data_IF_448731778467
#
_entry.id   IF_448731778467
#
_cell.length_a   1.000
_cell.length_b   1.000
_cell.length_c   1.000
_cell.angle_alpha   90.00
_cell.angle_beta   90.00
_cell.angle_gamma   90.00
#
_symmetry.space_group_name_H-M   'P 1'
#
loop_
_entity.id
_entity.type
_entity.pdbx_description
1 polymer ?
#
# COMPACT_ATOMS: atom_id res chain seq x y z
N UNK A 1 0.82 -11.48 4.22
CA UNK A 1 0.20 -10.12 4.29
C UNK A 1 -1.61 -10.24 3.93
N UNK A 2 -2.16 -10.73 3.30
CA UNK A 2 -3.29 -11.39 2.78
C UNK A 2 -3.47 -12.08 3.88
N UNK A 3 -3.02 -13.29 4.48
CA UNK A 3 -3.16 -13.82 5.70
C UNK A 3 -3.81 -13.03 7.04
N UNK A 4 -2.89 -12.08 7.11
CA UNK A 4 -2.71 -11.20 8.60
C UNK A 4 -4.24 -10.31 8.64
N UNK A 5 -4.61 -9.91 6.97
CA UNK A 5 -5.74 -9.32 6.46
C UNK A 5 -6.91 -8.75 8.24
N UNK A 6 -7.28 -9.98 8.30
CA UNK A 6 -8.65 -10.16 9.34
C UNK A 6 -8.06 -9.27 10.54
N UNK A 7 -6.56 -9.51 11.21
CA UNK A 7 -6.32 -8.91 12.09
C UNK A 7 -5.91 -7.42 11.79
N UNK A 8 -5.34 -6.80 10.80
CA UNK A 8 -5.23 -5.65 10.84
C UNK A 8 -6.45 -4.76 10.65
N UNK A 9 -7.48 -5.54 9.74
CA UNK A 9 -9.09 -4.73 9.79
C UNK A 9 -9.44 -4.80 11.41
N UNK A 10 -9.27 -5.63 12.56
CA UNK A 10 -9.52 -5.67 14.32
C UNK A 10 -8.40 -4.30 14.63
N UNK A 11 -7.29 -4.04 14.43
CA UNK A 11 -7.06 -2.68 15.06
C UNK A 11 -7.51 -1.42 13.88
N UNK A 12 -7.55 -1.90 13.43
CA UNK A 12 -8.09 -0.29 12.27
C UNK A 12 -9.48 -0.22 12.90
N UNK A 13 -10.57 -0.99 13.37
CA UNK A 13 -11.49 -1.30 14.18
C UNK A 13 -11.59 -0.57 15.25
N UNK A 14 -10.29 -0.82 15.86
CA UNK A 14 -10.27 -0.25 17.49
C UNK A 14 -9.51 1.07 17.50
N UNK A 15 -8.68 1.23 16.83
CA UNK A 15 -8.35 3.06 16.32
C UNK A 15 -9.67 3.52 16.04
N UNK A 16 -10.63 3.48 14.78
CA UNK A 16 -11.76 4.26 14.82
C UNK A 16 -12.52 4.27 16.01
N UNK A 17 -12.54 3.26 16.73
CA UNK A 17 -13.75 2.95 17.69
C UNK A 17 -13.21 4.25 19.26
N UNK A 18 -11.83 4.21 19.18
CA UNK A 18 -11.04 5.12 20.35
C UNK A 18 -11.29 6.86 20.04
N UNK A 19 -10.52 7.16 18.34
CA UNK A 19 -11.00 8.22 17.40
C UNK A 19 -11.44 7.84 16.16
N UNK A 20 -12.64 8.81 15.66
CA UNK A 20 -13.00 8.07 14.37
C UNK A 20 -12.62 9.38 13.19
N UNK A 21 -11.53 10.54 14.21
CA UNK A 21 -11.07 11.23 13.15
C UNK A 21 -9.62 10.45 12.56
N UNK A 22 -9.20 9.43 13.29
CA UNK A 22 -7.62 9.27 13.21
C UNK A 22 -7.76 8.80 11.63
N UNK A 23 -7.25 9.13 10.64
CA UNK A 23 -7.15 8.34 9.15
C UNK A 23 -6.18 7.05 9.04
N UNK A 24 -6.95 6.17 8.23
CA UNK A 24 -6.38 4.82 8.48
C UNK A 24 -6.26 4.76 7.09
N UNK A 25 -5.02 3.72 7.36
CA UNK A 25 -4.16 4.04 5.86
C UNK A 25 -3.40 2.18 5.78
N UNK A 26 -4.25 1.59 4.73
CA UNK A 26 -3.66 0.37 4.14
C UNK A 26 -2.85 0.13 3.38
N UNK A 27 -1.90 -0.78 3.23
CA UNK A 27 -1.04 -0.71 1.99
C UNK A 27 -0.47 -2.12 1.86
N UNK A 28 0.12 -2.81 1.05
CA UNK A 28 0.91 -3.63 0.60
C UNK A 28 0.18 -4.75 -0.46
N UNK A 29 0.31 -5.60 -0.31
CA UNK A 29 -0.16 -6.56 -1.82
C UNK A 29 -1.58 -6.76 -1.42
N UNK A 30 -2.11 -6.90 -0.05
CA UNK A 30 -3.68 -7.21 -0.37
C UNK A 30 -4.31 -5.95 -0.53
N UNK A 31 -3.93 -4.34 -0.12
CA UNK A 31 -4.33 -3.38 -0.68
C UNK A 31 -4.52 -2.97 -2.08
N UNK A 32 -3.18 -3.26 -2.50
CA UNK A 32 -3.25 -3.05 -4.37
C UNK A 32 -4.27 -4.51 -5.27
N UNK A 33 -4.62 -5.74 -4.56
CA UNK A 33 -5.39 -6.15 -5.44
C UNK A 33 -6.85 -6.19 -4.87
N UNK A 34 -7.66 -5.09 -3.79
CA UNK A 34 -8.07 -5.72 -2.76
C UNK A 34 -8.93 -4.23 -2.17
N UNK A 35 -8.47 -3.42 -3.01
CA UNK A 35 -8.70 -2.18 -2.65
C UNK A 35 -9.87 -1.47 -2.28
N UNK A 36 -10.97 -2.42 -3.78
CA UNK A 36 -12.46 -1.66 -3.28
C UNK A 36 -13.06 -2.52 -2.31
N UNK A 37 -12.54 -3.84 -1.79
CA UNK A 37 -13.71 -4.96 -0.98
C UNK A 37 -12.87 -3.97 0.58
N UNK A 38 -11.79 -3.43 0.36
CA UNK A 38 -10.84 -2.98 1.99
C UNK A 38 -11.77 -1.83 2.66
N UNK A 39 -12.12 -0.90 1.37
CA UNK A 39 -12.98 0.62 1.33
C UNK A 39 -14.14 0.35 1.49
N UNK A 40 -15.00 -0.70 1.03
CA UNK A 40 -16.41 -1.27 1.23
C UNK A 40 -16.88 -2.26 1.85
N UNK A 41 -16.17 -3.03 2.12
CA UNK A 41 -16.61 -3.85 3.97
C UNK A 41 -16.27 -3.50 5.13
N UNK A 42 -15.04 -2.73 5.00
CA UNK A 42 -14.55 -2.10 6.43
C UNK A 42 -15.68 -0.42 7.19
N UNK A 43 -15.90 -0.30 5.71
CA UNK A 43 -16.75 0.89 6.37
C UNK A 43 -15.17 2.09 7.31
N UNK A 44 -14.12 1.60 7.89
CA UNK A 44 -13.24 2.03 8.47
C UNK A 44 -12.06 2.11 8.19
N UNK A 45 -11.82 1.95 7.10
CA UNK A 45 -10.50 2.00 6.37
C UNK A 45 -10.48 3.19 5.68
N UNK A 46 -9.76 4.26 5.63
CA UNK A 46 -10.10 5.77 4.37
C UNK A 46 -9.26 5.48 3.71
N UNK A 47 -8.29 4.67 3.43
CA UNK A 47 -7.32 5.10 2.20
C UNK A 47 -6.12 3.68 1.91
N UNK A 48 -6.43 3.50 0.79
CA UNK A 48 -5.64 2.33 0.34
C UNK A 48 -4.67 2.26 -0.87
N UNK A 49 -3.71 2.31 -0.37
CA UNK A 49 -2.36 2.45 -0.79
C UNK A 49 -2.17 1.50 -1.96
N UNK A 50 -1.95 1.60 -3.05
CA UNK A 50 -2.01 0.63 -4.43
C UNK A 50 -0.12 0.64 -5.03
N UNK A 51 0.50 -0.61 -5.00
CA UNK A 51 1.22 -0.54 -5.77
C UNK A 51 2.43 -0.15 -4.25
N UNK A 52 3.68 0.42 -4.91
CA UNK A 52 4.96 0.86 -3.82
C UNK A 52 4.23 1.48 -3.09
N UNK A 53 5.07 1.95 -1.87
CA UNK A 53 3.96 2.59 -0.84
C UNK A 53 5.07 3.98 -0.03
N UNK A 54 6.42 3.66 -0.82
CA UNK A 54 7.26 4.71 0.14
C UNK A 54 6.91 6.33 0.02
N UNK A 55 7.04 6.38 -1.47
CA UNK A 55 6.57 7.80 -2.00
C UNK A 55 4.94 8.71 -1.90
N UNK A 56 4.31 7.39 -2.03
CA UNK A 56 2.63 7.35 -1.92
C UNK A 56 2.41 7.58 -0.48
N UNK A 57 3.11 6.79 0.75
CA UNK A 57 2.50 7.41 1.96
C UNK A 57 3.37 8.65 2.88
N UNK A 58 4.26 9.12 1.94
CA UNK A 58 5.12 10.46 2.10
C UNK A 58 3.92 11.10 1.54
N UNK A 59 3.49 11.58 0.39
CA UNK A 59 2.46 12.50 -0.19
C UNK A 59 1.17 12.53 1.26
N UNK A 60 0.89 11.61 0.91
CA UNK A 60 -0.65 11.26 1.96
C UNK A 60 -0.16 11.94 3.24
N UNK A 61 1.20 11.24 4.03
CA UNK A 61 1.65 12.72 5.10
C UNK A 61 1.57 14.29 4.69
N UNK A 62 1.74 14.83 3.58
CA UNK A 62 1.97 15.80 3.51
C UNK A 62 0.85 16.54 2.97
N UNK A 63 -0.29 15.44 2.21
CA UNK A 63 -1.82 15.99 2.16
C UNK A 63 -2.13 16.31 3.28
N UNK A 64 -2.32 15.34 4.83
CA UNK A 64 -2.59 15.80 6.07
C UNK A 64 -2.21 16.42 6.75
N UNK A 65 -0.97 16.82 6.45
CA UNK A 65 -0.10 17.69 7.24
C UNK A 65 -0.37 19.46 6.59
N UNK A 66 0.01 19.44 5.28
CA UNK A 66 -0.16 20.86 4.30
C UNK A 66 -1.61 20.90 3.73
N UNK A 67 -2.46 20.25 4.25
CA UNK A 67 -3.87 20.41 3.55
C UNK A 67 -3.82 20.63 2.20
N UNK A 68 -3.02 19.87 1.59
CA UNK A 68 -3.26 19.43 0.39
C UNK A 68 -4.28 18.18 -0.68
N UNK A 69 -4.65 18.61 -1.56
CA UNK A 69 -5.84 18.00 -2.33
C UNK A 69 -5.49 16.17 -2.09
N UNK A 70 -5.88 15.33 -1.68
CA UNK A 70 -5.59 13.81 -1.56
C UNK A 70 -5.48 13.19 -2.96
N UNK A 71 -6.40 13.69 -4.21
CA UNK A 71 -6.79 13.06 -5.20
C UNK A 71 -5.52 13.34 -5.94
N UNK A 72 -4.34 14.36 -5.87
CA UNK A 72 -3.53 14.37 -6.78
C UNK A 72 -2.24 13.55 -5.99
N UNK A 73 -2.71 12.62 -4.83
CA UNK A 73 -1.22 11.42 -4.52
C UNK A 73 -1.41 10.30 -5.34
N UNK A 74 -0.80 10.09 -6.16
CA UNK A 74 -0.61 9.07 -6.84
C UNK A 74 -0.05 7.38 -6.07
N UNK A 75 -1.14 6.39 -6.99
CA UNK A 75 -0.90 5.10 -5.89
C UNK A 75 -2.14 4.87 -4.96
N UNK A 76 -2.63 5.35 -5.01
CA UNK A 76 -3.72 5.34 -3.64
C UNK A 76 -5.16 5.06 -4.52
N UNK A 77 -6.74 4.59 -3.79
CA UNK A 77 -7.74 4.21 -3.90
C UNK A 77 -8.49 5.23 -2.47
N UNK A 78 -9.70 5.55 -2.34
CA UNK A 78 -10.05 5.86 -1.31
C UNK A 78 -11.47 5.92 -1.29
N UNK A 79 -12.70 6.23 -0.68
CA UNK A 79 -13.58 7.03 -0.84
C UNK A 79 -14.62 7.88 -1.06
N UNK A 80 -15.24 8.71 -1.74
CA UNK A 80 -15.67 9.88 -1.55
C UNK A 80 -16.88 9.88 -2.46
N UNK A 81 -17.52 10.42 -1.85
CA UNK A 81 -19.76 10.36 -2.08
C UNK A 81 -19.82 8.55 -2.14
N UNK A 82 -19.91 7.98 -1.23
CA UNK A 82 -20.27 6.60 -1.65
C UNK A 82 -19.23 5.55 -3.01
N UNK A 83 -18.39 6.54 -3.63
CA UNK A 83 -17.81 5.64 -4.72
C UNK A 83 -16.42 5.60 -4.58
N UNK A 84 -16.02 4.58 -4.94
CA UNK A 84 -14.24 4.47 -5.09
C UNK A 84 -13.47 5.21 -5.64
N UNK A 85 -12.49 5.97 -5.75
CA UNK A 85 -11.81 6.86 -5.98
C UNK A 85 -10.71 6.33 -6.20
N UNK A 86 -9.48 6.43 -7.29
CA UNK A 86 -8.35 5.41 -7.80
C UNK A 86 -7.95 6.63 -8.65
N UNK A 87 -7.01 6.86 -7.80
CA UNK A 87 -5.65 8.26 -8.24
C UNK A 87 -4.84 7.36 -9.38
N UNK A 88 -3.87 8.11 -9.97
CA UNK A 88 -3.18 7.77 -11.66
C UNK A 88 -2.54 7.07 -11.03
N UNK A 89 -2.00 6.06 -11.42
CA UNK A 89 -0.93 4.66 -10.96
C UNK A 89 0.64 5.17 -10.77
N UNK A 90 1.03 4.90 -9.61
CA UNK A 90 2.39 5.12 -9.32
C UNK A 90 3.08 4.30 -9.90
N UNK A 91 4.36 4.87 -10.62
CA UNK A 91 5.58 4.11 -11.36
C UNK A 91 6.00 3.32 -9.97
N UNK A 92 7.03 2.45 -10.71
CA UNK A 92 7.72 1.77 -9.96
C UNK A 92 9.12 2.62 -9.68
N UNK A 93 10.05 2.47 -8.62
CA UNK A 93 11.20 3.18 -8.25
C UNK A 93 12.17 2.37 -8.66
N UNK A 94 12.47 3.02 -10.42
CA UNK A 94 13.55 2.38 -10.55
C UNK A 94 14.72 2.18 -9.94
N UNK A 95 15.32 3.24 -9.39
CA UNK A 95 16.91 3.54 -8.08
C UNK A 95 16.12 3.06 -6.85
N UNK A 96 16.88 2.07 -6.66
CA UNK A 96 16.46 1.86 -4.98
C UNK A 96 17.78 2.64 -4.54
N UNK A 97 18.29 2.95 -4.65
CA UNK A 97 19.64 3.66 -3.93
C UNK A 97 19.08 5.23 -3.40
N UNK A 98 17.95 5.66 -3.79
CA UNK A 98 17.15 7.17 -3.62
C UNK A 98 16.46 6.42 -2.18
N UNK A 99 16.03 5.10 -1.72
CA UNK A 99 15.59 5.18 -0.48
C UNK A 99 16.74 4.76 0.37
N UNK A 100 16.33 5.17 1.83
CA UNK A 100 17.17 5.13 2.91
C UNK A 100 16.74 3.54 3.46
N UNK A 101 17.98 3.53 4.09
CA UNK A 101 18.17 2.50 4.71
C UNK A 101 16.93 2.15 5.53
N UNK A 102 16.68 0.94 5.49
CA UNK A 102 15.70 0.87 6.99
C UNK A 102 16.00 1.15 7.83
N UNK A 103 15.06 1.96 9.07
CA UNK A 103 15.38 2.76 9.90
C UNK A 103 15.33 1.91 11.74
N UNK A 104 16.52 0.43 11.21
CA UNK A 104 16.43 -0.04 12.39
C UNK A 104 16.49 0.42 13.91
N UNK A 105 17.23 1.64 13.56
CA UNK A 105 17.80 2.62 14.84
C UNK A 105 16.42 3.07 15.48
N UNK A 106 15.02 3.05 15.21
CA UNK A 106 14.32 3.48 16.09
C UNK A 106 13.22 2.06 16.28
N UNK A 107 13.74 0.92 16.47
CA UNK A 107 13.16 -0.32 16.99
C UNK A 107 14.19 -1.01 17.82
N UNK A 108 13.47 -2.13 18.88
CA UNK A 108 14.20 -2.66 20.09
C UNK A 108 15.07 -3.53 19.49
N UNK A 109 15.77 -3.54 18.48
CA UNK A 109 16.63 -4.55 17.76
C UNK A 109 16.54 -5.96 18.96
N UNK A 110 17.64 -6.00 19.57
CA UNK A 110 17.63 -6.93 20.25
C UNK A 110 16.72 -7.98 20.67
N UNK A 111 15.54 -7.75 20.81
CA UNK A 111 13.88 -8.47 20.69
C UNK A 111 14.34 -9.30 19.65
N UNK A 112 14.92 -9.52 18.11
CA UNK A 112 14.56 -9.90 16.90
C UNK A 112 15.98 -10.87 16.84
N UNK A 113 15.61 -11.60 16.65
CA UNK A 113 17.00 -12.95 15.95
C UNK A 113 17.25 -13.17 14.77
N UNK A 114 16.22 -12.37 13.82
CA UNK A 114 16.34 -12.12 12.19
C UNK A 114 16.03 -10.81 11.89
N UNK A 115 16.64 -10.23 10.78
CA UNK A 115 16.56 -8.86 9.63
C UNK A 115 16.81 -9.76 8.51
N UNK A 116 15.53 -8.64 8.23
CA UNK A 116 15.47 -8.44 6.53
C UNK A 116 15.96 -7.39 5.88
N UNK A 117 16.41 -7.73 4.51
CA UNK A 117 17.28 -6.56 3.45
C UNK A 117 16.04 -7.02 2.41
N UNK A 118 15.32 -6.03 1.09
CA UNK A 118 15.63 -6.15 0.11
C UNK A 118 16.39 -5.61 -0.79
N UNK A 119 17.07 -6.14 -1.38
CA UNK A 119 18.22 -6.20 -2.10
C UNK A 119 17.68 -5.80 -3.76
N UNK A 120 16.82 -6.16 -4.69
CA UNK A 120 16.20 -6.45 -5.82
C UNK A 120 14.25 -6.18 -5.48
N UNK A 121 13.72 -5.89 -6.20
CA UNK A 121 12.29 -5.56 -6.58
C UNK A 121 12.33 -6.29 -7.86
N UNK A 122 10.88 -6.85 -7.98
CA UNK A 122 10.09 -7.20 -9.03
C UNK A 122 10.66 -8.40 -9.38
N UNK A 123 9.78 -9.57 -10.39
CA UNK A 123 10.40 -11.09 -11.01
C UNK A 123 10.19 -10.76 -12.31
N UNK A 124 10.88 -11.09 -12.87
CA UNK A 124 11.15 -11.12 -14.44
C UNK A 124 10.21 -12.55 -15.13
N UNK A 125 9.67 -13.54 -14.08
CA UNK A 125 9.31 -14.65 -14.62
C UNK A 125 7.65 -14.44 -14.66
N UNK A 126 6.63 -15.17 -15.69
CA UNK A 126 5.59 -15.05 -15.97
C UNK A 126 4.88 -16.20 -15.42
N UNK A 127 4.89 -16.56 -13.75
CA UNK A 127 4.36 -18.39 -13.46
C UNK A 127 2.84 -17.96 -13.66
N UNK A 128 2.17 -18.84 -13.95
CA UNK A 128 0.68 -18.91 -13.87
C UNK A 128 0.24 -18.54 -12.82
N UNK A 129 0.56 -19.47 -11.67
CA UNK A 129 0.23 -19.29 -10.80
C UNK A 129 0.66 -17.99 -9.22
N UNK A 130 1.44 -17.10 -9.72
CA UNK A 130 2.05 -15.80 -9.26
C UNK A 130 1.13 -15.06 -9.06
N UNK A 131 1.37 -13.93 -8.00
CA UNK A 131 0.31 -12.93 -7.39
C UNK A 131 0.81 -11.92 -8.56
N UNK A 132 2.15 -11.79 -8.68
CA UNK A 132 2.61 -10.39 -9.44
C UNK A 132 2.38 -10.13 -11.35
N UNK A 133 2.45 -11.77 -11.74
CA UNK A 133 1.96 -11.66 -13.00
C UNK A 133 0.64 -11.42 -12.79
N UNK A 134 -0.37 -11.65 -12.23
CA UNK A 134 -2.06 -11.19 -12.03
C UNK A 134 -2.31 -9.95 -11.60
N UNK A 135 -1.24 -9.40 -11.06
CA UNK A 135 -1.19 -7.65 -10.88
C UNK A 135 -0.89 -7.25 -12.46
N UNK A 136 -0.48 -7.34 -13.10
CA UNK A 136 0.09 -6.35 -14.19
C UNK A 136 1.03 -5.83 -14.00
N UNK A 137 2.12 -6.23 -13.52
CA UNK A 137 3.38 -5.93 -12.18
C UNK A 137 4.62 -6.78 -12.95
N UNK A 138 4.66 -6.55 -14.26
CA UNK A 138 6.06 -6.86 -14.77
C UNK A 138 6.99 -5.78 -15.03
N UNK A 139 8.11 -5.43 -14.81
CA UNK A 139 8.85 -5.14 -15.56
C UNK A 139 9.27 -4.48 -16.67
N UNK A 140 8.54 -5.03 -17.61
CA UNK A 140 8.52 -5.46 -18.88
C UNK A 140 7.86 -4.71 -20.07
N UNK A 141 7.03 -4.10 -19.31
CA UNK A 141 6.23 -3.07 -20.30
C UNK A 141 5.63 -3.79 -21.54
N UNK A 142 5.46 -5.17 -21.07
CA UNK A 142 4.06 -5.85 -21.86
C UNK A 142 3.05 -6.15 -20.83
N UNK A 143 1.90 -4.97 -21.90
CA UNK A 143 0.36 -5.32 -21.30
C UNK A 143 0.13 -7.06 -21.30
N UNK A 144 0.02 -7.20 -20.01
CA UNK A 144 -1.03 -8.87 -19.93
C UNK A 144 -2.14 -8.13 -19.89
N UNK A 145 -3.10 -9.69 -20.92
CA UNK A 145 -4.50 -9.19 -21.09
C UNK A 145 -4.71 -9.28 -19.69
N UNK A 146 -6.11 -8.54 -18.87
CA UNK A 146 -6.55 -8.80 -17.81
C UNK A 146 -7.67 -9.95 -17.89
N UNK A 147 -7.67 -11.14 -17.24
CA UNK A 147 -8.40 -12.35 -17.22
C UNK A 147 -10.15 -11.83 -17.12
#
# INVERSE_FOLDING_TARGET
MTSTYPFAMKVVQTCKEIDRQTVTVMGGIHATFMADNILTESNVTDIAVIGEGEYTMLEILRSLSERIDISSVEGLAYQENKQIIRTEPRQFIANLDELPFPARHLFPMQKYHQTHMITSRGCPFECIFCIPRLCGVTPSGIEVPKM
#
